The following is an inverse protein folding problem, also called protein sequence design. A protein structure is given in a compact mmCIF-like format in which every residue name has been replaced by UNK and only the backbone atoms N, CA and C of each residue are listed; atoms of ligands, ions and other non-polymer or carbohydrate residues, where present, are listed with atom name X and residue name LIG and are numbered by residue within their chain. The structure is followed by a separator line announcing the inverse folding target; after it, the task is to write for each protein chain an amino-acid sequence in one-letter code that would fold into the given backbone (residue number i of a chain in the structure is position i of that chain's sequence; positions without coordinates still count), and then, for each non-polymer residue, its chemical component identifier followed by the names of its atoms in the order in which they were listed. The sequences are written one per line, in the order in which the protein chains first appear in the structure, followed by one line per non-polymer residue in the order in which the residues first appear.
data_IF_154151448494
#
_entry.id   IF_154151448494
#
_cell.length_a   1.000
_cell.length_b   1.000
_cell.length_c   1.000
_cell.angle_alpha   90.00
_cell.angle_beta   90.00
_cell.angle_gamma   90.00
#
_symmetry.space_group_name_H-M   'P 1'
#
loop_
_entity.id
_entity.type
_entity.pdbx_description
1 polymer ?
#
# COMPACT_ATOMS: atom_id res chain seq x y z
N UNK A 1 75.51 -75.89 3.60
CA UNK A 1 75.84 -75.35 5.52
C UNK A 1 74.54 -75.91 5.85
N UNK A 2 74.16 -76.83 6.54
CA UNK A 2 73.27 -77.36 7.25
C UNK A 2 72.52 -76.88 8.39
N UNK A 3 71.65 -76.67 8.69
CA UNK A 3 70.78 -76.51 9.89
C UNK A 3 71.18 -76.54 11.50
N UNK A 4 70.68 -75.71 12.03
CA UNK A 4 69.89 -76.42 13.12
C UNK A 4 69.18 -74.87 13.90
N UNK A 5 67.85 -75.73 14.32
CA UNK A 5 66.44 -74.89 14.44
C UNK A 5 66.83 -74.83 16.56
N UNK A 6 66.50 -73.61 16.99
CA UNK A 6 65.57 -73.57 18.37
C UNK A 6 64.39 -72.40 18.74
N UNK A 7 63.35 -72.85 18.57
CA UNK A 7 62.62 -72.70 19.34
C UNK A 7 62.15 -72.01 20.45
N UNK A 8 61.39 -71.24 20.70
CA UNK A 8 60.46 -70.95 21.82
C UNK A 8 59.61 -69.51 21.44
N UNK A 9 57.90 -69.83 21.71
CA UNK A 9 57.40 -69.48 22.85
C UNK A 9 57.35 -67.71 22.79
N UNK A 10 56.19 -67.58 22.62
CA UNK A 10 55.20 -67.69 22.55
C UNK A 10 54.54 -66.38 23.38
N UNK A 11 53.53 -65.88 23.54
CA UNK A 11 52.33 -64.47 24.16
C UNK A 11 52.10 -63.61 22.87
N UNK A 12 50.32 -64.12 22.63
CA UNK A 12 49.63 -63.36 22.34
C UNK A 12 49.07 -61.99 23.31
N UNK A 13 49.36 -61.00 23.59
CA UNK A 13 48.69 -59.93 23.76
C UNK A 13 47.68 -59.08 23.08
N UNK A 14 46.40 -59.75 22.88
CA UNK A 14 44.97 -59.06 22.27
C UNK A 14 44.62 -58.50 23.90
N UNK A 15 44.73 -57.06 23.93
CA UNK A 15 43.56 -56.23 24.60
C UNK A 15 43.96 -54.51 24.68
N UNK A 16 43.93 -53.67 24.43
CA UNK A 16 43.31 -52.86 24.38
C UNK A 16 43.09 -51.41 23.31
N UNK A 17 41.26 -51.93 23.88
CA UNK A 17 40.17 -51.31 23.01
C UNK A 17 40.44 -49.82 23.20
N UNK A 18 40.97 -48.89 22.27
CA UNK A 18 40.93 -47.06 21.83
C UNK A 18 39.25 -47.47 21.30
N UNK A 19 38.31 -47.82 22.34
CA UNK A 19 36.87 -47.63 21.86
C UNK A 19 36.74 -45.80 22.86
N UNK A 20 37.41 -44.91 21.86
CA UNK A 20 36.88 -43.04 22.40
C UNK A 20 35.30 -43.44 22.39
N UNK A 21 34.60 -44.11 23.47
CA UNK A 21 33.46 -43.55 24.04
C UNK A 21 33.46 -42.01 23.70
N UNK A 22 32.80 -41.90 22.43
CA UNK A 22 31.95 -40.62 22.27
C UNK A 22 30.30 -40.34 23.52
N UNK A 23 31.13 -39.88 24.44
CA UNK A 23 29.92 -40.10 25.03
C UNK A 23 29.08 -39.07 24.47
N UNK A 24 28.16 -39.57 24.01
CA UNK A 24 27.08 -38.44 23.55
C UNK A 24 26.20 -38.44 24.56
N UNK A 25 26.81 -36.69 25.02
CA UNK A 25 25.85 -36.19 25.57
C UNK A 25 24.96 -35.55 25.45
N UNK A 26 24.26 -35.14 24.12
CA UNK A 26 23.35 -34.71 23.26
C UNK A 26 21.43 -34.99 23.81
N UNK A 27 21.52 -36.05 24.58
CA UNK A 27 20.52 -35.89 25.61
C UNK A 27 20.31 -35.51 26.78
N UNK A 28 21.77 -35.05 27.04
CA UNK A 28 21.60 -33.82 28.58
C UNK A 28 21.86 -32.31 28.08
N UNK A 29 22.03 -31.96 26.64
CA UNK A 29 22.09 -30.55 26.39
C UNK A 29 20.01 -30.53 26.34
N UNK A 30 19.25 -31.37 26.28
CA UNK A 30 17.86 -30.61 25.85
C UNK A 30 16.99 -31.55 26.95
N UNK A 31 16.04 -30.59 27.83
CA UNK A 31 14.87 -30.98 27.88
C UNK A 31 13.67 -31.09 27.70
N UNK A 32 12.16 -31.71 28.24
CA UNK A 32 11.37 -31.57 28.27
C UNK A 32 10.18 -31.09 29.54
N UNK A 33 9.33 -30.15 28.31
CA UNK A 33 8.25 -29.21 29.57
C UNK A 33 7.44 -29.89 29.21
N UNK A 34 6.07 -29.87 30.31
CA UNK A 34 4.88 -30.77 30.40
C UNK A 34 4.02 -29.30 30.67
N UNK A 35 2.88 -29.14 30.16
CA UNK A 35 1.89 -28.18 31.20
C UNK A 35 0.63 -28.17 30.82
N UNK A 36 -0.51 -27.14 30.80
CA UNK A 36 -2.03 -27.55 30.75
C UNK A 36 -2.35 -26.04 30.66
N UNK A 37 -3.24 -25.41 29.77
CA UNK A 37 -3.71 -24.21 29.72
C UNK A 37 -5.47 -24.02 30.08
N UNK A 38 -5.12 -23.08 30.85
CA UNK A 38 -6.71 -23.32 31.35
C UNK A 38 -7.95 -22.75 30.85
N UNK A 39 -7.83 -22.00 29.51
CA UNK A 39 -8.06 -21.51 28.42
C UNK A 39 -7.86 -22.09 27.25
N UNK A 40 -8.32 -22.10 25.76
CA UNK A 40 -7.29 -22.79 24.96
C UNK A 40 -8.83 -23.31 23.95
N UNK A 41 -8.39 -23.33 22.54
CA UNK A 41 -9.03 -24.04 21.03
C UNK A 41 -8.03 -24.49 20.56
N UNK A 42 -8.17 -25.94 20.45
CA UNK A 42 -7.19 -26.95 20.14
C UNK A 42 -7.00 -26.96 18.42
N UNK A 43 -8.05 -26.27 17.74
CA UNK A 43 -7.54 -25.55 16.50
C UNK A 43 -6.26 -24.57 15.64
N UNK A 44 -6.34 -24.16 17.00
CA UNK A 44 -4.95 -23.17 17.36
C UNK A 44 -3.87 -22.98 17.70
N UNK A 45 -4.36 -23.73 18.87
CA UNK A 45 -3.58 -23.29 20.29
C UNK A 45 -2.01 -24.43 19.92
N UNK A 46 -1.26 -23.08 20.01
CA UNK A 46 0.45 -23.98 19.58
C UNK A 46 1.30 -22.93 20.85
N UNK A 47 2.69 -24.35 21.38
CA UNK A 47 3.17 -23.85 22.67
C UNK A 47 4.74 -23.80 22.03
N UNK A 48 5.19 -22.82 21.77
CA UNK A 48 6.97 -22.66 20.68
C UNK A 48 7.84 -21.93 22.09
N UNK A 49 9.25 -22.23 21.31
CA UNK A 49 10.01 -21.89 22.16
C UNK A 49 10.00 -20.05 21.61
N UNK A 50 10.71 -19.04 22.50
CA UNK A 50 10.86 -17.68 22.03
C UNK A 50 12.41 -18.11 21.87
N UNK A 51 12.78 -17.11 20.26
CA UNK A 51 13.92 -17.75 20.11
C UNK A 51 14.16 -19.08 19.45
N UNK A 52 13.36 -20.05 18.94
CA UNK A 52 13.75 -21.08 18.59
C UNK A 52 12.16 -21.51 17.81
N UNK A 53 11.47 -21.65 17.14
CA UNK A 53 10.08 -21.20 17.08
C UNK A 53 9.93 -23.18 16.45
N UNK A 54 10.74 -23.33 15.54
CA UNK A 54 10.82 -25.01 15.50
C UNK A 54 10.44 -25.62 16.69
N UNK A 55 11.61 -25.61 17.54
CA UNK A 55 10.96 -26.17 18.75
C UNK A 55 9.44 -26.00 19.63
N UNK A 56 8.31 -26.57 18.88
CA UNK A 56 7.04 -26.34 19.31
C UNK A 56 5.91 -27.69 19.66
N UNK A 57 5.07 -27.10 19.88
CA UNK A 57 3.80 -28.41 20.07
C UNK A 57 2.75 -28.34 19.91
N UNK A 58 1.35 -29.05 19.58
CA UNK A 58 0.28 -28.59 20.04
C UNK A 58 -0.25 -28.41 20.90
N UNK A 59 -1.47 -28.57 21.65
CA UNK A 59 -2.13 -28.69 22.78
C UNK A 59 -3.41 -29.48 22.66
N UNK A 60 -3.21 -30.47 23.12
CA UNK A 60 -4.22 -31.81 23.10
C UNK A 60 -6.08 -31.37 23.67
N UNK A 61 -6.61 -32.21 23.37
CA UNK A 61 -7.98 -31.44 23.92
C UNK A 61 -8.53 -31.63 25.36
N UNK A 62 -7.50 -31.95 26.18
CA UNK A 62 -7.30 -31.64 27.38
C UNK A 62 -7.05 -30.22 28.12
N UNK A 63 -6.30 -29.49 26.46
CA UNK A 63 -5.31 -28.38 27.00
C UNK A 63 -4.21 -28.56 27.69
N UNK A 64 -3.53 -30.01 27.08
CA UNK A 64 -2.10 -30.14 27.83
C UNK A 64 -1.40 -30.36 26.72
N UNK A 65 -0.16 -29.96 26.77
CA UNK A 65 1.20 -29.54 25.78
C UNK A 65 2.26 -30.86 26.66
N UNK A 66 3.01 -31.03 25.39
CA UNK A 66 4.63 -31.65 26.03
C UNK A 66 5.21 -31.24 24.95
N UNK A 67 6.17 -30.12 25.11
CA UNK A 67 7.46 -29.47 24.06
C UNK A 67 8.61 -30.32 24.28
N UNK A 68 9.37 -31.31 23.63
CA UNK A 68 10.91 -31.75 23.50
C UNK A 68 11.86 -31.10 22.96
N UNK A 69 12.41 -31.17 23.19
CA UNK A 69 13.74 -30.91 22.33
C UNK A 69 14.31 -29.15 23.06
N UNK A 70 13.59 -29.03 24.58
CA UNK A 70 14.04 -27.29 25.06
C UNK A 70 15.55 -27.44 25.44
N UNK A 71 16.09 -26.41 24.96
CA UNK A 71 17.73 -26.23 25.27
C UNK A 71 17.94 -26.04 27.00
N UNK A 72 19.34 -27.29 27.56
CA UNK A 72 18.77 -26.84 28.88
C UNK A 72 19.51 -24.94 29.08
N UNK A 73 18.68 -24.77 30.71
CA UNK A 73 18.64 -23.32 30.79
C UNK A 73 17.64 -22.58 31.46
N UNK A 74 17.42 -21.11 31.23
CA UNK A 74 16.64 -20.35 31.30
C UNK A 74 15.76 -20.49 29.62
N UNK A 75 14.28 -20.37 29.85
CA UNK A 75 13.77 -20.68 28.61
C UNK A 75 12.67 -19.57 28.75
N UNK A 76 11.80 -18.87 27.91
CA UNK A 76 10.78 -18.83 27.47
C UNK A 76 9.89 -19.40 26.38
N UNK A 77 8.53 -19.32 26.81
CA UNK A 77 7.48 -20.10 25.97
C UNK A 77 6.38 -19.26 25.69
N UNK A 78 6.29 -18.93 24.28
CA UNK A 78 5.59 -18.58 23.43
C UNK A 78 4.15 -18.77 23.54
N UNK A 79 3.04 -18.62 24.34
CA UNK A 79 1.91 -19.78 24.11
C UNK A 79 0.61 -18.73 23.41
N UNK A 80 0.24 -19.13 22.38
CA UNK A 80 -1.07 -19.32 21.68
C UNK A 80 -1.74 -20.05 22.02
N UNK A 81 -3.00 -19.52 22.79
CA UNK A 81 -4.34 -20.35 23.53
C UNK A 81 -5.63 -19.98 22.64
N UNK A 82 -5.78 -18.95 21.93
CA UNK A 82 -7.15 -18.75 21.22
C UNK A 82 -6.42 -17.70 20.25
N UNK A 83 -8.09 -17.53 19.39
CA UNK A 83 -7.12 -16.43 18.26
C UNK A 83 -7.18 -15.32 19.32
N UNK A 84 -7.60 -15.08 20.12
CA UNK A 84 -7.04 -13.77 20.88
C UNK A 84 -6.96 -13.46 21.85
N UNK A 85 -5.92 -14.47 22.71
CA UNK A 85 -5.19 -14.73 23.68
C UNK A 85 -4.02 -15.56 23.80
N UNK A 86 -3.18 -15.28 24.07
CA UNK A 86 -1.59 -15.89 24.28
C UNK A 86 -1.02 -15.26 25.48
N UNK A 87 0.26 -15.78 26.10
CA UNK A 87 1.03 -15.29 27.10
C UNK A 87 2.75 -15.63 26.93
N UNK A 88 3.42 -15.50 27.52
CA UNK A 88 5.09 -16.01 27.68
C UNK A 88 4.85 -16.11 29.24
N UNK A 89 5.90 -17.66 28.84
CA UNK A 89 6.59 -18.27 30.51
C UNK A 89 7.81 -18.52 30.57
N UNK A 90 8.13 -18.15 31.53
CA UNK A 90 9.68 -17.94 31.84
C UNK A 90 9.64 -19.65 32.48
N UNK A 91 10.52 -20.90 32.59
CA UNK A 91 11.11 -21.68 32.68
C UNK A 91 12.75 -22.14 33.10
N UNK A 92 12.76 -22.63 33.67
CA UNK A 92 13.79 -23.37 33.91
C UNK A 92 13.83 -24.97 33.31
N UNK A 93 14.91 -24.83 32.26
CA UNK A 93 15.08 -26.58 31.92
C UNK A 93 16.28 -27.08 32.17
N UNK A 94 15.99 -27.92 33.00
CA UNK A 94 17.06 -29.10 32.95
C UNK A 94 17.97 -30.18 32.13
N UNK A 95 19.26 -30.63 31.29
CA UNK A 95 19.30 -31.57 30.92
C UNK A 95 18.66 -32.98 31.10
N UNK A 96 17.65 -33.42 30.31
CA UNK A 96 17.50 -35.07 30.30
C UNK A 96 16.28 -34.98 31.59
N UNK A 97 15.60 -33.88 31.85
CA UNK A 97 14.57 -34.02 32.49
C UNK A 97 13.23 -33.70 31.69
N UNK A 98 12.20 -33.51 32.69
CA UNK A 98 11.05 -33.27 32.30
C UNK A 98 10.41 -32.43 33.22
N UNK A 99 10.31 -31.16 32.94
CA UNK A 99 9.80 -29.91 33.66
C UNK A 99 8.23 -30.14 33.91
N UNK A 100 7.51 -29.86 34.15
CA UNK A 100 6.16 -29.41 34.61
C UNK A 100 5.59 -28.43 34.93
N UNK A 101 4.72 -27.43 34.11
CA UNK A 101 4.56 -26.17 34.84
C UNK A 101 2.91 -26.66 35.76
N UNK A 102 2.83 -25.53 36.32
CA UNK A 102 1.73 -25.15 37.04
C UNK A 102 0.68 -24.91 35.46
N UNK A 103 -0.74 -24.84 35.53
CA UNK A 103 -1.56 -24.52 34.79
C UNK A 103 -1.40 -22.82 34.43
N UNK A 104 -1.24 -23.37 33.03
CA UNK A 104 -1.07 -21.69 32.61
C UNK A 104 -2.40 -21.12 31.61
N UNK A 105 -2.54 -20.06 32.56
CA UNK A 105 -3.54 -19.17 32.27
C UNK A 105 -3.09 -18.13 31.47
N UNK A 106 -3.85 -17.55 29.65
CA UNK A 106 -3.75 -16.97 29.06
C UNK A 106 -3.95 -15.88 29.06
N UNK A 107 -3.90 -14.83 28.12
CA UNK A 107 -4.03 -13.26 28.70
C UNK A 107 -4.89 -13.05 27.49
N UNK A 108 -5.57 -11.44 27.33
CA UNK A 108 -5.98 -11.16 26.43
C UNK A 108 -4.97 -10.41 25.69
N UNK A 109 -4.72 -11.08 24.17
CA UNK A 109 -3.15 -10.29 23.48
C UNK A 109 -3.31 -9.43 22.35
N UNK A 110 -2.76 -8.93 22.15
CA UNK A 110 -2.48 -7.56 20.83
C UNK A 110 -2.49 -8.25 19.16
N UNK A 111 -2.27 -6.88 18.74
CA UNK A 111 -2.40 -7.46 17.39
C UNK A 111 -1.50 -6.11 16.33
N UNK A 112 -0.54 -6.42 15.53
CA UNK A 112 -0.56 -5.83 14.62
C UNK A 112 -1.36 -5.39 13.71
N UNK A 113 -1.78 -4.08 12.81
CA UNK A 113 -2.37 -4.20 11.96
C UNK A 113 -1.60 -3.37 11.13
N UNK A 114 -1.24 -4.15 10.21
CA UNK A 114 0.32 -3.55 9.23
C UNK A 114 -0.36 -2.95 8.20
N UNK A 115 -0.20 -2.05 6.93
CA UNK A 115 -0.39 -0.91 5.99
C UNK A 115 1.01 -1.11 6.00
N UNK A 116 1.41 -1.76 4.37
CA UNK A 116 2.49 -2.10 3.74
C UNK A 116 2.31 -1.14 2.24
N UNK A 117 3.31 -0.12 2.14
CA UNK A 117 3.11 -0.11 0.61
C UNK A 117 4.49 0.23 -0.16
N UNK A 118 4.38 0.76 -1.47
CA UNK A 118 5.87 1.05 -1.61
C UNK A 118 6.10 2.69 -2.17
N UNK A 119 6.88 3.20 -2.23
CA UNK A 119 7.03 4.65 -2.45
C UNK A 119 7.06 5.42 -3.68
N UNK A 120 7.40 3.96 -4.98
CA UNK A 120 7.22 4.24 -6.34
C UNK A 120 5.54 3.73 -7.06
N UNK A 121 4.93 3.27 -6.26
CA UNK A 121 3.50 1.83 -6.53
C UNK A 121 3.87 0.80 -7.02
N UNK A 122 4.82 0.21 -6.81
CA UNK A 122 5.20 -1.13 -6.94
C UNK A 122 4.68 -2.11 -5.63
N UNK A 123 4.06 -3.03 -6.83
CA UNK A 123 2.95 -3.78 -5.68
C UNK A 123 3.88 -4.69 -4.50
N UNK A 124 3.13 -4.86 -3.64
CA UNK A 124 3.85 -5.05 -1.80
C UNK A 124 3.22 -7.17 -2.04
N UNK A 125 2.13 -7.27 -2.77
CA UNK A 125 1.81 -8.53 -2.76
C UNK A 125 2.92 -10.02 -2.56
N UNK A 126 3.36 -10.84 -1.70
CA UNK A 126 4.37 -11.49 -1.77
C UNK A 126 5.52 -10.80 -0.71
N UNK A 127 5.49 -9.50 -0.41
CA UNK A 127 6.10 -9.72 0.70
C UNK A 127 5.87 -10.35 2.31
N UNK A 128 7.10 -10.97 2.52
CA UNK A 128 6.96 -11.39 3.94
C UNK A 128 7.06 -10.78 5.08
N UNK A 129 6.28 -10.93 6.33
CA UNK A 129 6.43 -10.30 7.06
C UNK A 129 6.62 -11.46 8.48
N UNK A 130 7.71 -11.60 9.34
CA UNK A 130 8.00 -12.12 10.08
C UNK A 130 8.23 -11.39 11.66
N UNK A 131 7.54 -11.76 12.66
CA UNK A 131 7.72 -11.36 13.76
C UNK A 131 9.16 -11.92 14.41
N UNK A 132 10.22 -11.33 14.77
CA UNK A 132 11.09 -12.28 15.30
C UNK A 132 11.29 -12.77 17.33
N UNK A 133 11.71 -14.13 17.19
CA UNK A 133 11.16 -14.56 18.49
C UNK A 133 9.55 -15.33 18.89
N UNK A 134 8.92 -14.92 18.01
CA UNK A 134 7.44 -15.63 17.93
C UNK A 134 7.43 -16.93 16.68
N UNK A 135 6.52 -17.38 16.95
CA UNK A 135 5.85 -18.39 15.74
C UNK A 135 5.46 -17.77 14.51
N UNK A 136 5.31 -16.68 14.21
CA UNK A 136 4.35 -15.47 13.13
C UNK A 136 5.92 -15.03 12.27
N UNK A 137 5.91 -16.32 11.47
CA UNK A 137 6.83 -16.21 10.33
C UNK A 137 6.71 -16.30 9.00
N UNK A 138 6.91 -15.51 8.12
CA UNK A 138 6.60 -15.64 6.70
C UNK A 138 5.28 -15.15 6.63
N UNK A 139 4.91 -14.16 7.22
CA UNK A 139 3.20 -14.00 6.76
C UNK A 139 3.15 -13.27 5.84
N UNK A 140 2.42 -13.57 5.15
CA UNK A 140 2.37 -12.87 3.45
C UNK A 140 1.11 -11.57 3.48
N UNK A 141 1.63 -10.45 3.02
CA UNK A 141 0.61 -9.34 2.51
C UNK A 141 -0.07 -9.70 1.80
N UNK A 142 -1.46 -9.09 1.94
CA UNK A 142 -3.09 -9.59 1.19
C UNK A 142 -2.33 -8.27 -0.64
N UNK A 143 -2.97 -8.55 -1.74
CA UNK A 143 -2.83 -7.39 -2.59
C UNK A 143 -3.13 -6.46 -2.76
N UNK A 144 -3.37 -5.98 -1.50
CA UNK A 144 -3.73 -4.28 -1.04
C UNK A 144 -2.09 -3.65 -0.03
N UNK A 145 -1.77 -4.65 0.68
CA UNK A 145 -0.48 -4.40 1.45
C UNK A 145 -1.18 -4.43 2.84
N UNK A 146 -2.20 -4.99 2.77
CA UNK A 146 -2.42 -5.36 4.49
C UNK A 146 -1.86 -6.93 5.07
N UNK A 147 -1.80 -6.84 6.55
CA UNK A 147 -1.44 -8.13 7.29
C UNK A 147 -2.25 -8.03 8.56
N UNK A 148 -2.16 -8.53 9.17
CA UNK A 148 -3.21 -8.89 10.71
C UNK A 148 -2.39 -9.58 11.44
N UNK A 149 -1.07 -9.07 11.97
CA UNK A 149 -0.21 -10.13 12.79
C UNK A 149 -0.48 -10.22 14.77
N UNK A 150 -0.50 -11.28 15.12
CA UNK A 150 -1.05 -11.60 16.43
C UNK A 150 -1.94 -13.29 16.27
N UNK A 151 -1.89 -14.09 17.60
CA UNK A 151 -2.60 -12.89 18.70
C UNK A 151 -0.72 -12.86 19.55
N UNK A 152 -0.67 -11.68 19.94
CA UNK A 152 1.06 -11.16 20.82
C UNK A 152 0.60 -10.73 22.25
N UNK A 153 1.31 -11.36 22.93
CA UNK A 153 1.31 -10.66 24.45
C UNK A 153 1.76 -9.92 24.95
N UNK A 154 1.55 -8.59 25.44
CA UNK A 154 2.22 -7.64 25.91
C UNK A 154 3.70 -7.91 25.71
N UNK A 155 4.03 -6.70 24.96
CA UNK A 155 5.66 -6.50 24.77
C UNK A 155 6.22 -5.86 23.46
N UNK A 156 7.59 -5.68 23.14
CA UNK A 156 7.91 -4.74 22.24
C UNK A 156 8.35 -6.48 21.37
N UNK A 157 8.43 -6.32 19.95
CA UNK A 157 8.80 -7.17 18.95
C UNK A 157 9.49 -6.29 17.89
N UNK A 158 10.59 -7.34 17.20
CA UNK A 158 11.61 -6.90 16.27
C UNK A 158 10.79 -7.79 15.50
N UNK A 159 10.59 -7.25 14.23
CA UNK A 159 9.75 -7.31 12.52
C UNK A 159 10.78 -7.45 11.96
N UNK A 160 10.86 -8.45 10.57
CA UNK A 160 11.43 -8.31 9.81
C UNK A 160 10.41 -8.36 8.71
N UNK A 161 10.81 -7.69 7.18
CA UNK A 161 9.89 -7.70 6.40
C UNK A 161 10.59 -7.75 4.89
N UNK A 162 10.71 -8.59 4.50
CA UNK A 162 11.62 -8.80 2.64
C UNK A 162 10.49 -9.40 2.25
N UNK A 163 10.96 -9.07 0.77
CA UNK A 163 10.32 -9.24 -0.50
C UNK A 163 10.89 -8.92 -1.60
N UNK A 164 10.50 -10.04 -2.86
CA UNK A 164 11.17 -9.81 -3.96
C UNK A 164 11.29 -8.43 -4.04
N UNK A 165 12.63 -7.78 -4.82
CA UNK A 165 12.04 -6.19 -5.14
C UNK A 165 12.41 -4.98 -4.68
N UNK A 166 12.69 -5.58 -3.14
CA UNK A 166 12.75 -4.80 -1.71
C UNK A 166 14.19 -5.23 -0.85
N UNK A 167 14.58 -4.36 -0.23
CA UNK A 167 15.89 -4.46 0.75
C UNK A 167 14.69 -5.05 2.04
N UNK A 168 15.44 -6.20 2.60
CA UNK A 168 15.15 -6.39 3.95
C UNK A 168 14.84 -5.01 4.94
N UNK A 169 13.58 -5.01 5.34
CA UNK A 169 13.09 -3.82 6.57
C UNK A 169 12.76 -4.55 7.79
N UNK A 170 13.97 -3.62 9.04
CA UNK A 170 13.84 -4.72 10.28
C UNK A 170 12.88 -3.45 10.89
N UNK A 171 12.48 -3.74 11.86
CA UNK A 171 11.26 -2.72 12.22
C UNK A 171 11.43 -3.36 13.98
N UNK A 172 11.26 -2.07 15.04
CA UNK A 172 10.32 -2.58 16.44
C UNK A 172 8.86 -1.89 16.46
N UNK A 173 8.44 -2.68 17.25
CA UNK A 173 6.69 -2.25 17.29
C UNK A 173 6.71 -3.01 18.91
N UNK A 174 5.74 -2.09 19.77
CA UNK A 174 4.85 -2.54 20.94
C UNK A 174 3.98 -2.71 20.97
N UNK A 175 3.06 -3.61 21.69
CA UNK A 175 1.58 -3.93 21.61
C UNK A 175 1.23 -4.21 22.82
N UNK A 176 0.49 -3.64 23.45
CA UNK A 176 -0.51 -3.85 24.69
C UNK A 176 -1.45 -4.86 24.45
N UNK A 177 -2.41 -5.56 25.60
CA UNK A 177 -3.15 -6.16 25.93
C UNK A 177 -4.82 -6.05 25.25
N UNK A 178 -5.51 -6.55 24.30
CA UNK A 178 -6.12 -6.42 23.52
C UNK A 178 -5.62 -5.22 22.42
N UNK A 179 -4.72 -4.72 22.28
CA UNK A 179 -4.97 -3.44 21.98
C UNK A 179 -3.97 -4.08 20.03
N UNK A 180 -5.27 -2.98 19.33
CA UNK A 180 -5.00 -3.02 17.58
C UNK A 180 -3.98 -1.96 17.40
N UNK A 181 -2.69 -2.30 17.38
CA UNK A 181 -1.56 -1.57 16.56
C UNK A 181 -1.71 -1.35 15.53
N UNK A 182 -1.78 -0.21 14.49
CA UNK A 182 -1.53 0.03 13.56
C UNK A 182 0.23 0.52 13.45
N UNK A 183 0.26 -0.50 12.11
CA UNK A 183 1.81 -0.37 11.87
C UNK A 183 1.77 0.19 10.33
N UNK A 184 2.57 1.64 9.96
CA UNK A 184 2.28 1.63 8.59
C UNK A 184 4.08 1.80 8.06
N UNK A 185 3.93 1.06 7.01
CA UNK A 185 5.77 0.82 6.64
C UNK A 185 5.49 1.09 4.91
N UNK A 186 6.58 1.88 4.98
CA UNK A 186 7.17 2.41 3.21
C UNK A 186 8.09 1.75 3.05
N UNK A 187 8.31 1.00 2.15
CA UNK A 187 9.07 0.10 1.35
C UNK A 187 10.07 0.54 0.16
N UNK A 188 10.94 1.09 0.13
CA UNK A 188 11.76 1.83 -0.97
C UNK A 188 12.44 0.67 -1.84
N UNK A 189 11.86 0.25 -3.15
CA UNK A 189 12.44 -0.56 -3.90
C UNK A 189 14.47 -0.86 -4.25
N UNK A 190 14.93 -1.62 -4.28
CA UNK A 190 16.15 -1.64 -4.86
C UNK A 190 16.65 -1.25 -6.11
N UNK A 191 17.46 0.25 -5.93
CA UNK A 191 17.63 0.65 -7.22
C UNK A 191 18.60 0.27 -7.65
N UNK A 192 19.22 -1.21 -7.87
CA UNK A 192 20.00 -1.45 -8.97
C UNK A 192 19.05 -2.47 -9.82
N UNK A 193 17.71 -2.57 -9.71
CA UNK A 193 16.73 -3.57 -10.14
C UNK A 193 16.27 -2.71 -11.23
N UNK A 194 17.14 -2.76 -12.94
CA UNK A 194 16.66 -2.28 -13.68
C UNK A 194 15.44 -3.31 -14.26
N UNK A 195 14.10 -2.32 -14.48
CA UNK A 195 12.58 -2.83 -14.94
C UNK A 195 11.73 -3.20 -13.36
N UNK A 196 12.20 -2.41 -12.33
CA UNK A 196 11.59 -2.90 -10.92
C UNK A 196 10.49 -3.37 -11.23
N UNK A 197 9.40 -2.48 -11.64
CA UNK A 197 7.65 -3.19 -12.10
C UNK A 197 7.78 -3.89 -12.60
N UNK A 198 8.49 -4.25 -13.37
CA UNK A 198 8.18 -5.91 -14.44
C UNK A 198 8.59 -7.17 -13.66
N UNK A 199 9.88 -6.87 -12.47
CA UNK A 199 9.63 -7.90 -11.52
C UNK A 199 9.14 -8.12 -10.44
N UNK A 200 7.96 -7.50 -9.84
CA UNK A 200 7.83 -6.75 -8.83
C UNK A 200 6.09 -6.70 -9.08
N UNK A 201 5.75 -6.52 -10.50
CA UNK A 201 4.06 -6.00 -10.51
C UNK A 201 4.06 -3.89 -10.17
N UNK A 202 3.24 -4.00 -10.66
CA UNK A 202 2.28 -2.44 -9.99
C UNK A 202 1.53 -2.50 -8.94
N UNK A 203 0.89 -1.93 -8.04
CA UNK A 203 0.00 -1.82 -7.37
C UNK A 203 -1.35 -1.35 -8.06
N UNK A 204 -2.20 -1.83 -7.73
CA UNK A 204 -3.88 -1.28 -8.56
C UNK A 204 -3.62 -0.41 -9.14
N UNK A 205 -4.41 -0.47 -10.26
CA UNK A 205 -4.86 0.71 -10.91
C UNK A 205 -3.50 1.40 -11.70
N UNK A 206 -2.27 0.68 -12.08
CA UNK A 206 -1.16 0.97 -11.91
C UNK A 206 -0.39 0.39 -13.23
N UNK A 207 0.37 0.93 -13.75
CA UNK A 207 0.98 -0.33 -15.08
C UNK A 207 2.52 0.27 -15.29
N UNK A 208 3.20 -0.84 -15.19
CA UNK A 208 4.82 -1.13 -15.27
C UNK A 208 4.81 -0.33 -16.99
N UNK A 209 5.70 0.80 -17.10
CA UNK A 209 6.01 1.25 -18.12
C UNK A 209 7.46 0.59 -18.56
N UNK A 210 7.89 1.15 -19.60
CA UNK A 210 9.13 0.30 -20.53
C UNK A 210 10.66 0.98 -19.81
N UNK A 211 10.19 2.17 -19.15
CA UNK A 211 11.36 2.22 -18.07
C UNK A 211 11.63 2.08 -16.73
N UNK A 212 10.60 0.46 -16.01
CA UNK A 212 10.85 0.54 -15.34
C UNK A 212 9.82 0.63 -13.90
N UNK A 213 8.90 1.85 -14.51
CA UNK A 213 8.26 2.79 -12.91
C UNK A 213 6.84 2.20 -13.35
N UNK A 214 6.26 1.84 -12.42
CA UNK A 214 4.28 1.87 -12.20
C UNK A 214 3.98 3.32 -12.49
N UNK A 215 3.28 3.46 -13.33
CA UNK A 215 2.52 4.77 -13.89
C UNK A 215 1.05 4.65 -14.18
N UNK A 216 0.17 5.84 -13.88
CA UNK A 216 -1.22 5.10 -13.66
C UNK A 216 -1.65 4.73 -15.68
N UNK A 217 -1.16 5.24 -16.57
CA UNK A 217 -1.13 5.01 -17.76
C UNK A 217 0.11 4.74 -18.86
N UNK A 218 -0.80 3.92 -20.14
CA UNK A 218 0.41 4.13 -21.14
C UNK A 218 -0.84 4.39 -22.30
N UNK A 219 -1.99 4.16 -22.07
CA UNK A 219 -2.74 4.57 -23.41
C UNK A 219 -3.89 4.75 -22.41
N UNK A 220 -4.54 5.97 -23.02
CA UNK A 220 -5.97 6.39 -22.78
C UNK A 220 -7.04 5.40 -22.06
N UNK A 221 -6.85 3.72 -23.41
CA UNK A 221 -8.05 2.66 -22.72
C UNK A 221 -7.77 2.44 -21.11
N UNK A 222 -6.73 2.83 -20.32
CA UNK A 222 -6.16 2.39 -19.06
C UNK A 222 -6.63 3.63 -18.30
N UNK A 223 -6.90 4.83 -19.18
CA UNK A 223 -7.72 5.75 -17.91
C UNK A 223 -8.92 5.27 -17.87
N UNK A 224 -9.77 5.98 -16.76
CA UNK A 224 -10.95 5.60 -16.52
C UNK A 224 -11.93 6.40 -17.52
N UNK A 225 -13.11 6.31 -18.02
CA UNK A 225 -14.32 7.27 -19.07
C UNK A 225 -13.78 8.77 -18.69
N UNK A 226 -13.71 9.32 -19.90
CA UNK A 226 -13.46 10.65 -19.85
C UNK A 226 -11.99 11.21 -19.59
N UNK A 227 -11.17 10.26 -19.80
CA UNK A 227 -9.65 10.84 -18.99
C UNK A 227 -8.82 10.05 -20.75
N UNK A 228 -7.80 11.13 -20.46
CA UNK A 228 -6.97 10.50 -21.79
C UNK A 228 -5.41 10.28 -20.75
N UNK A 229 -4.15 9.53 -21.80
CA UNK A 229 -3.45 9.50 -20.79
C UNK A 229 -2.18 10.28 -21.67
N UNK A 230 -1.52 11.35 -20.82
CA UNK A 230 -0.94 12.32 -20.58
C UNK A 230 0.62 12.37 -19.64
N UNK A 231 2.07 12.21 -20.23
CA UNK A 231 3.01 12.10 -19.38
C UNK A 231 2.44 10.87 -18.22
N UNK A 232 2.12 9.89 -18.84
CA UNK A 232 1.85 8.78 -18.05
C UNK A 232 1.00 8.32 -16.74
N UNK A 233 0.04 10.06 -16.49
CA UNK A 233 -0.98 10.20 -15.64
C UNK A 233 -2.37 10.52 -16.36
N UNK A 234 -3.38 9.91 -16.00
CA UNK A 234 -4.37 10.17 -16.11
C UNK A 234 -5.23 11.53 -15.94
N UNK A 235 -5.58 12.29 -17.11
CA UNK A 235 -6.03 13.51 -17.00
C UNK A 235 -6.96 13.58 -17.63
N UNK A 236 -8.28 14.31 -17.09
CA UNK A 236 -9.83 14.04 -17.29
C UNK A 236 -9.42 14.84 -18.70
N UNK A 237 -10.15 14.98 -19.95
CA UNK A 237 -10.55 15.63 -20.83
C UNK A 237 -11.12 16.78 -20.76
N UNK A 238 -11.57 17.65 -19.62
CA UNK A 238 -12.25 18.36 -19.12
C UNK A 238 -12.18 19.52 -19.82
N UNK A 239 -13.33 20.16 -20.24
CA UNK A 239 -13.20 21.68 -20.81
C UNK A 239 -13.07 23.05 -19.42
N UNK A 240 -12.11 23.73 -19.46
CA UNK A 240 -12.17 24.73 -18.42
C UNK A 240 -13.49 25.50 -17.97
N UNK A 241 -13.82 25.16 -17.07
CA UNK A 241 -14.88 25.44 -15.91
C UNK A 241 -15.51 24.31 -15.96
N UNK A 242 -14.50 22.93 -15.97
CA UNK A 242 -15.22 21.65 -15.10
C UNK A 242 -14.87 21.01 -13.92
N UNK A 243 -15.74 20.59 -13.27
CA UNK A 243 -15.29 20.57 -11.62
C UNK A 243 -14.18 19.52 -11.38
N UNK A 244 -13.78 19.62 -10.15
CA UNK A 244 -12.74 18.63 -10.26
C UNK A 244 -12.43 18.44 -8.37
N UNK A 245 -11.72 17.13 -7.95
CA UNK A 245 -11.76 17.18 -6.49
C UNK A 245 -10.03 17.25 -6.17
N UNK A 246 -9.08 17.06 -7.17
CA UNK A 246 -7.58 17.80 -7.10
C UNK A 246 -7.37 18.22 -8.17
N UNK A 247 -5.95 18.81 -8.08
CA UNK A 247 -5.10 19.58 -9.08
C UNK A 247 -4.53 18.44 -10.27
N UNK A 248 -5.05 17.19 -10.63
CA UNK A 248 -4.85 16.08 -11.19
C UNK A 248 -5.60 16.26 -12.34
N UNK A 249 -7.00 16.60 -12.01
CA UNK A 249 -8.04 16.38 -12.89
C UNK A 249 -8.10 17.31 -13.92
N UNK A 250 -7.38 18.38 -14.19
CA UNK A 250 -7.64 19.79 -14.77
C UNK A 250 -6.69 19.44 -15.55
N UNK A 251 -6.66 20.07 -17.31
CA UNK A 251 -5.95 20.55 -18.54
C UNK A 251 -4.81 20.94 -17.88
N UNK A 252 -3.88 20.77 -18.90
CA UNK A 252 -2.21 21.41 -18.44
C UNK A 252 -2.42 22.92 -18.49
N UNK A 253 -1.59 23.37 -17.41
CA UNK A 253 -1.84 24.49 -17.15
C UNK A 253 -2.70 25.18 -16.21
N UNK A 254 -3.93 24.26 -15.78
CA UNK A 254 -4.86 24.72 -14.81
C UNK A 254 -4.98 23.80 -13.49
N UNK A 255 -5.43 24.48 -12.76
CA UNK A 255 -5.24 24.22 -11.44
C UNK A 255 -6.95 24.10 -10.95
N UNK A 256 -6.73 23.28 -9.74
CA UNK A 256 -8.57 23.03 -9.31
C UNK A 256 -8.43 24.13 -7.90
N UNK A 257 -9.08 24.80 -8.14
CA UNK A 257 -9.67 26.04 -7.74
C UNK A 257 -11.05 26.52 -6.90
N UNK A 258 -11.34 26.71 -6.12
CA UNK A 258 -12.53 26.73 -5.43
C UNK A 258 -13.14 28.38 -5.69
N UNK A 259 -14.07 28.50 -6.61
CA UNK A 259 -14.37 29.75 -6.65
C UNK A 259 -15.51 30.33 -6.36
N UNK A 260 -15.29 31.48 -6.01
CA UNK A 260 -16.67 32.17 -5.24
C UNK A 260 -18.32 31.38 -5.61
N UNK A 261 -18.42 31.56 -6.76
CA UNK A 261 -19.59 30.22 -7.44
C UNK A 261 -19.82 29.35 -6.76
N UNK A 262 -19.10 28.84 -5.84
CA UNK A 262 -18.99 27.44 -5.15
C UNK A 262 -18.57 26.57 -5.87
N UNK A 263 -18.18 25.22 -5.11
CA UNK A 263 -17.30 23.93 -5.93
C UNK A 263 -15.77 24.32 -6.07
N UNK A 264 -15.20 23.44 -6.47
CA UNK A 264 -13.79 23.26 -6.70
C UNK A 264 -13.87 23.24 -8.27
N UNK A 265 -13.02 24.25 -9.67
CA UNK A 265 -13.09 24.05 -10.75
C UNK A 265 -11.91 24.32 -11.01
N UNK A 266 -11.63 23.86 -12.51
CA UNK A 266 -10.55 23.57 -13.19
C UNK A 266 -10.19 24.93 -14.21
N UNK A 267 -9.10 26.12 -13.53
CA UNK A 267 -9.45 27.33 -14.11
C UNK A 267 -7.31 27.26 -14.39
N UNK A 268 -6.98 28.23 -15.47
CA UNK A 268 -5.62 28.25 -15.65
C UNK A 268 -5.10 29.81 -15.08
N UNK A 269 -3.70 29.37 -15.01
CA UNK A 269 -3.65 30.86 -14.31
C UNK A 269 -3.16 32.04 -15.55
N UNK A 270 -3.01 33.39 -15.13
CA UNK A 270 -2.52 34.51 -16.18
C UNK A 270 -2.55 35.41 -14.98
N UNK A 271 -1.53 35.89 -16.18
CA UNK A 271 -0.66 37.53 -15.35
C UNK A 271 -1.50 38.83 -16.36
N UNK A 272 -1.83 39.49 -15.93
CA UNK A 272 -1.75 41.22 -16.37
C UNK A 272 -0.36 41.90 -16.58
N UNK A 273 0.90 41.49 -15.72
CA UNK A 273 1.94 42.00 -16.21
C UNK A 273 2.87 41.25 -17.06
N UNK A 274 2.95 41.51 -18.58
CA UNK A 274 3.22 40.59 -19.40
C UNK A 274 4.78 41.44 -19.75
N UNK A 275 5.89 40.43 -19.76
CA UNK A 275 7.21 40.46 -20.29
C UNK A 275 6.83 39.81 -21.82
N UNK A 276 7.44 39.92 -22.77
CA UNK A 276 7.37 39.85 -24.36
C UNK A 276 7.50 38.07 -24.37
N UNK A 277 8.60 37.58 -23.60
CA UNK A 277 8.79 36.26 -23.73
C UNK A 277 7.80 35.21 -23.02
N UNK A 278 6.84 35.85 -22.01
CA UNK A 278 5.72 35.05 -21.65
C UNK A 278 4.25 34.96 -22.11
N UNK A 279 4.45 36.07 -23.12
CA UNK A 279 3.15 36.72 -23.72
C UNK A 279 2.16 35.33 -24.36
N UNK A 280 2.90 34.12 -24.82
CA UNK A 280 1.77 32.51 -24.91
C UNK A 280 1.75 32.14 -23.83
N UNK A 281 2.45 32.05 -23.26
CA UNK A 281 2.19 31.13 -21.65
C UNK A 281 0.99 31.60 -20.83
N UNK A 282 0.73 32.85 -20.78
CA UNK A 282 0.18 33.57 -19.88
C UNK A 282 -1.43 34.00 -20.45
N UNK A 283 -1.57 34.22 -21.60
CA UNK A 283 -3.16 34.38 -22.26
C UNK A 283 -3.96 33.21 -21.63
N UNK A 284 -5.07 33.78 -21.74
CA UNK A 284 -6.54 33.46 -21.50
C UNK A 284 -6.84 33.13 -23.08
N UNK A 285 -7.98 32.19 -23.43
CA UNK A 285 -7.98 31.65 -24.48
C UNK A 285 -9.57 32.34 -24.95
N UNK A 286 -10.02 32.04 -26.27
CA UNK A 286 -11.04 33.06 -26.67
C UNK A 286 -12.49 32.26 -25.47
N UNK A 287 -12.57 33.67 -25.13
CA UNK A 287 -13.99 33.52 -24.69
C UNK A 287 -13.92 33.38 -23.07
N UNK A 288 -12.45 33.77 -22.33
CA UNK A 288 -12.01 34.12 -21.40
C UNK A 288 -11.23 35.37 -20.97
N UNK A 289 -11.32 35.78 -19.99
CA UNK A 289 -10.39 36.90 -19.26
C UNK A 289 -9.71 36.59 -18.28
N UNK A 290 -8.45 37.34 -17.80
CA UNK A 290 -7.53 37.32 -16.86
C UNK A 290 -8.34 38.07 -15.89
N UNK A 291 -8.80 37.54 -14.73
CA UNK A 291 -9.48 38.17 -13.23
C UNK A 291 -8.70 37.24 -12.05
N UNK A 292 -8.18 38.41 -11.53
CA UNK A 292 -7.74 37.99 -10.53
C UNK A 292 -6.85 37.07 -10.39
N UNK A 293 -5.79 37.02 -11.94
CA UNK A 293 -4.63 35.93 -12.03
C UNK A 293 -5.69 34.61 -11.81
N UNK A 294 -6.48 34.44 -12.45
CA UNK A 294 -7.59 33.47 -13.03
C UNK A 294 -7.98 33.37 -14.60
N UNK A 295 -7.93 32.65 -15.44
CA UNK A 295 -8.42 32.55 -16.93
C UNK A 295 -10.01 32.24 -16.70
N UNK A 296 -10.86 33.28 -16.48
CA UNK A 296 -12.53 32.97 -15.93
C UNK A 296 -13.08 33.62 -17.13
N UNK A 297 -14.23 33.05 -17.70
CA UNK A 297 -15.40 33.17 -18.50
C UNK A 297 -15.48 35.23 -18.57
N UNK A 298 -15.66 35.31 -19.55
CA UNK A 298 -15.60 36.85 -19.79
C UNK A 298 -16.59 37.41 -19.19
N UNK A 299 -16.96 38.31 -18.05
CA UNK A 299 -18.25 38.45 -17.57
C UNK A 299 -19.62 39.57 -17.94
N UNK A 300 -18.88 39.76 -19.31
CA UNK A 300 -19.68 40.65 -20.12
C UNK A 300 -20.72 39.37 -21.04
N UNK A 301 -20.17 38.20 -21.28
CA UNK A 301 -21.48 36.87 -21.63
C UNK A 301 -21.11 35.90 -20.48
N UNK A 302 -21.10 35.69 -19.51
CA UNK A 302 -20.86 34.93 -18.74
C UNK A 302 -20.67 34.99 -17.07
N UNK A 303 -21.87 34.44 -16.23
CA UNK A 303 -22.13 34.94 -15.05
C UNK A 303 -21.12 33.87 -13.79
N UNK A 304 -19.60 33.62 -14.44
CA UNK A 304 -18.74 33.02 -13.99
C UNK A 304 -18.85 31.53 -14.78
N UNK A 305 -18.25 30.50 -14.71
CA UNK A 305 -18.05 28.73 -14.56
C UNK A 305 -19.20 28.08 -15.37
N UNK A 306 -19.98 28.31 -14.09
CA UNK A 306 -21.36 27.59 -14.25
C UNK A 306 -22.24 27.89 -15.24
N UNK A 307 -22.14 29.35 -15.23
CA UNK A 307 -23.10 29.92 -16.47
C UNK A 307 -22.69 29.44 -18.43
N UNK A 308 -20.97 29.33 -18.02
CA UNK A 308 -20.68 28.76 -19.24
C UNK A 308 -20.87 27.66 -19.37
N UNK A 309 -21.04 26.42 -18.63
CA UNK A 309 -21.67 25.47 -18.73
C UNK A 309 -23.10 25.09 -19.23
N UNK A 310 -23.81 26.21 -19.12
CA UNK A 310 -25.38 26.43 -19.80
C UNK A 310 -24.99 26.35 -21.41
N UNK A 311 -24.39 26.73 -21.32
CA UNK A 311 -24.05 27.01 -23.08
C UNK A 311 -24.96 25.56 -23.82
N UNK A 312 -25.96 26.01 -24.49
CA UNK A 312 -26.20 24.86 -25.41
C UNK A 312 -27.57 23.86 -24.40
N UNK A 313 -27.50 24.63 -23.41
CA UNK A 313 -29.08 23.93 -22.43
C UNK A 313 -29.83 24.45 -23.18
N UNK A 314 -31.04 23.67 -22.98
CA UNK A 314 -32.91 23.94 -23.16
C UNK A 314 -33.32 25.20 -23.06
N UNK A 315 -33.83 25.65 -24.21
CA UNK A 315 -34.63 27.03 -23.31
C UNK A 315 -36.11 26.72 -24.34
N UNK A 316 -36.87 27.93 -24.01
CA UNK A 316 -38.06 28.01 -23.92
C UNK A 316 -38.18 29.66 -24.53
N UNK A 317 -37.48 30.09 -23.97
CA UNK A 317 -36.82 31.83 -24.47
C UNK A 317 -36.34 32.55 -24.09
N UNK A 318 -35.75 33.44 -24.29
CA UNK A 318 -33.84 34.42 -23.61
C UNK A 318 -34.14 34.87 -22.18
N UNK A 319 -35.52 35.06 -21.84
CA UNK A 319 -35.22 34.76 -20.11
C UNK A 319 -34.77 33.65 -19.49
N UNK A 320 -34.81 32.25 -20.00
CA UNK A 320 -34.35 31.13 -19.25
C UNK A 320 -32.72 31.63 -19.53
N UNK A 321 -32.36 31.65 -20.54
CA UNK A 321 -30.72 31.70 -21.08
C UNK A 321 -30.44 32.85 -19.58
N UNK A 322 -30.53 33.77 -19.52
CA UNK A 322 -30.31 34.73 -18.76
C UNK A 322 -30.17 34.43 -17.48
N UNK A 323 -31.39 33.54 -17.30
CA UNK A 323 -31.55 33.30 -15.63
C UNK A 323 -30.58 32.12 -15.10
N UNK A 324 -29.78 31.47 -16.27
CA UNK A 324 -29.11 30.46 -16.19
C UNK A 324 -27.48 31.67 -16.42
N UNK A 325 -27.52 32.55 -15.97
CA UNK A 325 -26.19 33.70 -16.33
C UNK A 325 -25.62 33.73 -17.36
N UNK A 326 -26.34 33.86 -18.38
CA UNK A 326 -25.71 34.33 -19.75
C UNK A 326 -26.42 35.70 -19.88
N UNK A 327 -25.81 37.01 -19.44
CA UNK A 327 -25.96 38.35 -19.32
C UNK A 327 -27.23 38.37 -20.54
N UNK A 328 -26.78 38.09 -22.20
CA UNK A 328 -26.94 38.49 -22.92
C UNK A 328 -27.11 37.00 -24.29
N UNK A 329 -28.11 36.36 -23.07
CA UNK A 329 -28.56 34.91 -23.58
C UNK A 329 -29.54 34.61 -24.63
N UNK A 330 -29.19 34.46 -25.75
CA UNK A 330 -30.40 34.13 -26.96
C UNK A 330 -30.85 32.16 -26.62
N UNK A 331 -32.18 32.26 -26.77
CA UNK A 331 -32.65 31.37 -27.00
C UNK A 331 -33.19 30.60 -28.71
N UNK A 332 -31.76 30.44 -29.87
CA UNK A 332 -31.74 30.01 -30.71
C UNK A 332 -32.00 28.50 -30.48
N UNK A 333 -33.25 28.11 -31.75
CA UNK A 333 -33.60 26.34 -31.98
C UNK A 333 -33.66 25.73 -30.53
N UNK A 334 -34.05 26.68 -29.65
CA UNK A 334 -34.02 25.99 -28.38
C UNK A 334 -32.92 24.98 -27.55
N UNK A 335 -32.05 25.94 -27.75
CA UNK A 335 -30.84 25.51 -27.36
C UNK A 335 -30.36 27.37 -26.71
N UNK A 336 -29.53 27.47 -25.30
CA UNK A 336 -28.90 28.86 -25.22
C UNK A 336 -27.72 29.26 -26.08
N UNK A 337 -27.72 30.35 -26.60
CA UNK A 337 -26.17 30.58 -26.98
C UNK A 337 -26.00 32.09 -26.21
N UNK A 338 -24.96 32.46 -26.59
CA UNK A 338 -24.72 34.26 -25.88
C UNK A 338 -24.45 35.07 -27.97
N UNK A 339 -24.57 36.35 -27.68
CA UNK A 339 -24.23 36.77 -29.07
C UNK A 339 -22.81 37.17 -29.48
N UNK A 340 -21.92 37.10 -30.25
CA UNK A 340 -20.80 37.15 -30.61
C UNK A 340 -20.50 38.47 -31.77
N UNK A 341 -19.35 39.00 -31.92
CA UNK A 341 -18.93 39.82 -33.21
C UNK A 341 -17.97 39.33 -33.52
N UNK A 342 -16.86 38.31 -33.47
CA UNK A 342 -15.76 37.77 -33.66
C UNK A 342 -15.53 36.08 -33.00
N UNK A 343 -15.01 35.23 -33.49
CA UNK A 343 -14.92 33.74 -32.82
C UNK A 343 -13.78 33.93 -31.90
N UNK A 344 -13.07 34.90 -31.38
CA UNK A 344 -12.43 34.96 -29.83
C UNK A 344 -13.16 35.15 -28.84
N UNK A 345 -14.57 35.45 -29.13
CA UNK A 345 -15.56 35.97 -27.98
C UNK A 345 -16.39 34.29 -27.65
N UNK A 346 -15.82 33.70 -28.50
CA UNK A 346 -16.99 31.54 -28.43
C UNK A 346 -16.11 31.04 -27.56
N UNK A 347 -16.34 30.51 -26.63
CA UNK A 347 -15.59 29.98 -25.87
C UNK A 347 -15.17 28.35 -26.42
N UNK A 348 -14.28 27.37 -25.81
CA UNK A 348 -13.78 25.98 -26.39
C UNK A 348 -13.75 25.87 -27.96
N UNK A 349 -14.49 25.17 -28.07
CA UNK A 349 -14.15 24.93 -29.97
C UNK A 349 -15.36 25.75 -30.41
N UNK A 350 -16.36 26.31 -29.90
CA UNK A 350 -17.46 27.06 -30.22
C UNK A 350 -16.89 28.66 -31.27
N UNK A 351 -17.38 28.90 -32.19
CA UNK A 351 -17.37 29.99 -33.44
C UNK A 351 -18.60 30.99 -33.17
N UNK A 352 -18.55 32.12 -33.87
CA UNK A 352 -19.09 33.22 -34.18
C UNK A 352 -19.62 32.94 -35.41
N UNK A 353 -21.01 32.74 -35.43
CA UNK A 353 -22.02 32.56 -36.60
C UNK A 353 -22.89 33.13 -36.75
N UNK A 354 -23.09 33.27 -38.12
CA UNK A 354 -24.55 33.71 -38.27
C UNK A 354 -25.66 33.24 -38.07
N UNK A 355 -26.83 34.04 -37.68
CA UNK A 355 -28.35 33.10 -37.18
C UNK A 355 -29.52 34.26 -37.54
N UNK A 356 -30.77 34.11 -37.30
CA UNK A 356 -31.79 34.47 -37.84
C UNK A 356 -32.07 35.34 -37.16
N UNK A 357 -30.93 35.79 -35.31
CA UNK A 357 -31.02 36.75 -34.18
C UNK A 357 -30.07 37.29 -34.25
N UNK A 358 -29.19 37.31 -35.42
CA UNK A 358 -27.53 38.13 -35.54
C UNK A 358 -26.40 36.74 -34.93
N UNK A 359 -25.13 37.57 -34.68
CA UNK A 359 -24.28 36.83 -34.58
C UNK A 359 -24.04 35.96 -33.23
N UNK A 360 -24.01 34.42 -33.20
CA UNK A 360 -23.92 33.96 -31.85
C UNK A 360 -23.18 32.99 -31.84
N UNK A 361 -22.75 32.52 -30.51
CA UNK A 361 -21.82 31.40 -30.37
C UNK A 361 -22.22 30.13 -31.08
N UNK A 362 -22.02 29.37 -31.72
CA UNK A 362 -22.71 28.03 -32.37
C UNK A 362 -21.88 27.18 -31.73
N UNK A 363 -22.29 26.24 -31.40
CA UNK A 363 -21.56 24.80 -30.95
C UNK A 363 -22.02 23.86 -32.05
N UNK A 364 -20.75 23.75 -32.96
CA UNK A 364 -20.52 22.83 -33.87
C UNK A 364 -20.83 21.34 -33.16
N UNK A 365 -21.50 20.57 -33.40
CA UNK A 365 -21.13 19.43 -33.46
C UNK A 365 -20.57 18.48 -34.69
#
# INVERSE_FOLDING_TARGET
MGSRQHIALGVVLLLGAVACGNLENAPLRVGTIEGQLTEFDPAVALVSLVGAHDVRSSVDAEGRFKLEGVPTGPAELFVVATAEKATRVSVKVSGGQSVKLSRVAPRDAGFFEMRVKASHGERVAGVEVSVLDTPFERLVLDGAGRLRVGPLPDGCYGLSIAGVGFPSVQAEACVGSGEKKELRVELEPNAELVNRCGLTGCADGLVCNPGGSCVECLLDAQCGAGMICKGFRCGAVGPRCGACDVNGGCAEGAACQLLAEGGATCVKQCSESINEEDRVANRCEAGFTCQQGSCLPDPARFEGCRALLQLGAECADDTRCQKLGLPDGVCLEKQCTVSCTQDVECPGTSRCEDSAVGQVCSLRH
#
